data_IF_138709210088
#
_entry.id   IF_138709210088
#
_cell.length_a   1.000
_cell.length_b   1.000
_cell.length_c   1.000
_cell.angle_alpha   90.00
_cell.angle_beta   90.00
_cell.angle_gamma   90.00
#
_symmetry.space_group_name_H-M   'P 1'
#
loop_
_entity.id
_entity.type
_entity.pdbx_description
1 polymer ?
#
# COMPACT_ATOMS: atom_id res chain seq x y z
N UNK A 1 27.25 25.70 -7.81
CA UNK A 1 26.26 24.88 -8.02
C UNK A 1 26.47 23.74 -8.92
N UNK A 2 27.76 23.55 -9.51
CA UNK A 2 28.02 22.70 -11.15
C UNK A 2 28.80 21.50 -10.27
N UNK A 3 29.03 20.95 -9.17
CA UNK A 3 29.75 19.88 -9.30
C UNK A 3 29.44 18.54 -9.05
N UNK A 4 28.03 18.37 -8.71
CA UNK A 4 27.10 17.56 -8.55
C UNK A 4 26.60 16.47 -10.17
N UNK A 5 26.55 16.76 -11.30
CA UNK A 5 26.15 16.52 -12.48
C UNK A 5 27.16 15.34 -12.94
N UNK A 6 28.51 15.60 -12.58
CA UNK A 6 29.95 14.61 -13.09
C UNK A 6 30.10 13.33 -12.68
N UNK A 7 29.72 12.79 -11.31
CA UNK A 7 29.42 11.34 -11.05
C UNK A 7 28.22 10.26 -11.24
N UNK A 8 27.51 10.62 -12.20
CA UNK A 8 26.91 9.43 -12.77
C UNK A 8 26.79 8.55 -13.63
N UNK A 9 28.30 8.64 -14.03
CA UNK A 9 28.71 7.72 -15.41
C UNK A 9 29.80 6.79 -14.66
N UNK A 10 30.36 6.75 -13.40
CA UNK A 10 31.36 5.79 -13.11
C UNK A 10 30.73 4.19 -12.53
N UNK A 11 30.46 3.81 -12.84
CA UNK A 11 29.65 2.30 -12.35
C UNK A 11 31.28 1.80 -11.25
N UNK A 12 31.02 2.41 -9.71
CA UNK A 12 31.91 1.96 -8.94
C UNK A 12 31.14 0.25 -8.79
N UNK A 13 32.41 -0.03 -9.32
CA UNK A 13 32.46 -1.77 -9.19
C UNK A 13 32.77 -2.36 -7.94
N UNK A 14 33.11 -1.14 -7.13
CA UNK A 14 33.82 -1.83 -5.22
C UNK A 14 32.36 -1.46 -4.41
N UNK A 15 32.57 -2.86 -3.71
CA UNK A 15 30.82 -2.45 -2.65
C UNK A 15 30.71 -1.58 -1.76
N UNK A 16 30.07 -1.07 -1.59
CA UNK A 16 29.78 -0.32 -0.21
C UNK A 16 30.45 -0.17 0.94
N UNK A 17 31.52 0.49 1.39
CA UNK A 17 32.21 0.50 2.29
C UNK A 17 30.71 0.51 3.28
N UNK A 18 31.33 -0.12 5.39
CA UNK A 18 30.06 -0.70 6.05
C UNK A 18 29.82 1.17 6.46
N UNK A 19 30.63 2.04 6.92
CA UNK A 19 30.25 3.02 7.09
C UNK A 19 28.84 4.12 5.87
N UNK A 20 29.37 3.73 4.58
CA UNK A 20 28.44 4.22 3.62
C UNK A 20 26.78 3.93 3.67
N UNK A 21 27.05 2.42 3.47
CA UNK A 21 25.79 1.32 4.53
C UNK A 21 24.40 1.70 5.74
N UNK A 22 25.42 2.39 6.51
CA UNK A 22 25.02 2.81 7.86
C UNK A 22 24.37 4.25 7.43
N UNK A 23 25.01 5.25 7.14
CA UNK A 23 24.39 5.96 6.28
C UNK A 23 23.06 6.53 5.23
N UNK A 24 23.45 5.35 4.37
CA UNK A 24 21.90 4.65 3.41
C UNK A 24 20.62 4.43 4.61
N UNK A 25 21.11 3.55 5.30
CA UNK A 25 20.12 3.39 6.48
C UNK A 25 19.49 4.26 6.94
N UNK A 26 20.35 5.13 7.68
CA UNK A 26 20.16 6.62 8.01
C UNK A 26 19.43 7.46 7.77
N UNK A 27 19.41 7.20 6.31
CA UNK A 27 18.95 8.21 5.19
C UNK A 27 17.33 7.74 5.17
N UNK A 28 16.81 6.39 5.26
CA UNK A 28 16.09 5.62 5.20
C UNK A 28 15.96 5.02 3.41
N UNK A 29 17.17 4.91 3.49
CA UNK A 29 17.18 3.92 2.05
C UNK A 29 17.60 2.63 2.27
N UNK A 30 16.53 1.81 2.64
CA UNK A 30 16.69 0.43 3.14
C UNK A 30 16.44 -0.50 2.04
N UNK A 31 16.53 -1.57 1.80
CA UNK A 31 16.94 -2.34 0.83
C UNK A 31 15.33 -3.02 0.49
N UNK A 32 14.29 -2.78 0.02
CA UNK A 32 12.79 -3.64 -0.20
C UNK A 32 13.26 -4.33 -1.10
N UNK A 33 12.81 -5.64 -0.94
CA UNK A 33 12.38 -6.48 -2.18
C UNK A 33 11.25 -6.56 -2.56
N UNK A 34 10.68 -6.10 -3.30
CA UNK A 34 8.95 -5.24 -3.48
C UNK A 34 8.67 -6.67 -4.40
N UNK A 35 9.48 -7.50 -5.04
CA UNK A 35 9.29 -9.15 -5.86
C UNK A 35 8.57 -9.88 -4.62
N UNK A 36 9.61 -9.70 -3.18
CA UNK A 36 9.32 -10.40 -2.06
C UNK A 36 7.81 -10.22 -1.53
N UNK A 37 7.81 -8.49 -1.07
CA UNK A 37 6.74 -8.39 -0.64
C UNK A 37 5.62 -8.30 -1.70
N UNK A 38 5.21 -8.29 -2.52
CA UNK A 38 4.12 -8.90 -3.91
C UNK A 38 4.32 -10.30 -3.49
N UNK A 39 4.88 -11.21 -3.41
CA UNK A 39 4.51 -12.82 -3.16
C UNK A 39 4.00 -13.09 -1.57
N UNK A 40 4.31 -12.29 -0.82
CA UNK A 40 4.27 -12.81 0.50
C UNK A 40 2.98 -11.92 1.13
N UNK A 41 2.29 -10.99 0.21
CA UNK A 41 1.17 -10.42 0.36
C UNK A 41 0.28 -11.35 -0.28
N UNK A 42 0.25 -11.11 -1.47
CA UNK A 42 -0.78 -12.88 -2.54
C UNK A 42 -1.02 -13.94 -1.72
N UNK A 43 0.22 -14.28 -0.91
CA UNK A 43 0.19 -15.80 -0.47
C UNK A 43 -0.24 -15.71 1.08
N UNK A 44 -0.03 -14.47 1.58
CA UNK A 44 -1.18 -14.33 2.92
C UNK A 44 -2.38 -13.91 2.81
N UNK A 45 -2.89 -13.12 1.83
CA UNK A 45 -3.80 -12.63 1.13
C UNK A 45 -4.99 -14.35 0.86
N UNK A 46 -3.74 -14.79 0.01
CA UNK A 46 -4.65 -15.71 -0.13
C UNK A 46 -5.07 -17.29 0.74
N UNK A 47 -4.17 -17.54 1.11
CA UNK A 47 -4.14 -18.06 2.65
C UNK A 47 -5.77 -17.23 4.00
N UNK A 48 -5.52 -16.55 4.05
CA UNK A 48 -6.60 -15.43 4.89
C UNK A 48 -8.15 -15.65 4.62
N UNK A 49 -7.88 -15.43 2.87
CA UNK A 49 -9.03 -15.28 2.52
C UNK A 49 -9.80 -17.01 2.45
N UNK A 50 -8.84 -17.74 2.18
CA UNK A 50 -9.49 -19.57 2.26
C UNK A 50 -10.14 -19.38 3.38
N UNK A 51 -9.32 -19.22 4.98
CA UNK A 51 -10.18 -19.64 5.98
C UNK A 51 -11.23 -18.27 6.44
N UNK A 52 -11.19 -16.96 6.04
CA UNK A 52 -12.52 -16.28 6.06
C UNK A 52 -13.67 -16.34 5.26
N UNK A 53 -13.33 -17.20 3.96
CA UNK A 53 -14.44 -17.33 2.96
C UNK A 53 -15.72 -17.45 2.90
N UNK A 54 -16.02 -18.54 4.07
CA UNK A 54 -17.39 -18.70 4.57
C UNK A 54 -18.37 -17.63 5.31
N UNK A 55 -17.51 -17.00 6.08
CA UNK A 55 -17.95 -15.99 6.66
C UNK A 55 -17.77 -14.64 5.84
N UNK A 56 -17.10 -14.76 5.11
CA UNK A 56 -17.15 -13.43 4.19
C UNK A 56 -18.66 -13.37 3.24
N UNK A 57 -18.70 -14.75 2.00
CA UNK A 57 -19.90 -15.31 1.72
C UNK A 57 -20.94 -15.21 2.48
N UNK A 58 -21.20 -15.64 3.29
CA UNK A 58 -22.40 -15.58 4.31
C UNK A 58 -23.02 -14.11 4.52
N UNK A 59 -21.61 -13.45 5.10
CA UNK A 59 -22.18 -11.63 5.33
C UNK A 59 -22.28 -11.10 3.77
N UNK A 60 -22.22 -11.31 3.00
CA UNK A 60 -22.27 -10.69 1.70
C UNK A 60 -23.09 -11.06 0.94
N UNK A 61 -24.07 -12.12 1.13
CA UNK A 61 -25.51 -12.77 1.00
C UNK A 61 -26.32 -11.81 1.92
N UNK A 62 -26.11 -11.82 2.83
CA UNK A 62 -26.83 -10.99 4.13
C UNK A 62 -27.19 -9.21 3.56
N UNK A 63 -25.77 -8.42 3.12
CA UNK A 63 -25.87 -7.57 2.29
C UNK A 63 -26.87 -7.08 1.38
N UNK A 64 -26.63 -8.70 0.45
CA UNK A 64 -27.48 -8.27 -1.14
C UNK A 64 -28.91 -8.73 -0.28
N UNK A 65 -29.16 -9.47 0.35
CA UNK A 65 -30.63 -9.17 0.77
C UNK A 65 -31.11 -8.51 1.32
N UNK A 66 -30.57 -7.53 2.75
CA UNK A 66 -30.83 -6.65 3.11
C UNK A 66 -30.76 -5.17 2.34
N UNK A 67 -30.04 -4.81 1.48
CA UNK A 67 -30.16 -4.04 0.63
C UNK A 67 -31.05 -3.61 -1.13
N UNK A 68 -30.56 -4.82 -1.46
CA UNK A 68 -31.53 -5.20 -2.65
C UNK A 68 -32.95 -5.79 -2.70
N UNK A 69 -33.23 -6.71 -1.37
CA UNK A 69 -34.64 -6.90 -1.46
C UNK A 69 -35.30 -5.90 -0.96
N UNK A 70 -35.93 -5.49 -1.42
CA UNK A 70 -37.11 -3.95 -1.27
C UNK A 70 -38.70 -4.17 -0.70
N UNK A 71 -38.15 -5.44 0.15
CA UNK A 71 -39.73 -5.78 0.85
C UNK A 71 -40.65 -5.03 1.35
N UNK A 72 -39.34 -4.23 2.37
CA UNK A 72 -40.67 -3.77 3.47
C UNK A 72 -40.82 -1.82 3.34
N UNK A 73 -40.02 -1.54 1.97
CA UNK A 73 -40.31 0.38 1.93
C UNK A 73 -41.31 0.35 1.28
N UNK A 74 -42.42 0.91 2.46
CA UNK A 74 -43.70 1.64 2.07
C UNK A 74 -43.65 3.11 1.76
N UNK A 75 -42.56 4.13 2.10
CA UNK A 75 -42.31 5.26 1.55
C UNK A 75 -41.10 5.53 1.08
N UNK A 76 -40.86 6.19 0.27
CA UNK A 76 -39.35 6.87 0.25
C UNK A 76 -39.56 8.08 0.56
N UNK A 77 -38.74 8.32 1.59
CA UNK A 77 -38.96 9.79 2.21
C UNK A 77 -37.00 9.86 2.43
N UNK A 78 -36.51 11.21 2.14
CA UNK A 78 -34.99 11.71 2.44
C UNK A 78 -34.40 10.45 3.85
N UNK A 79 -35.46 10.89 4.90
CA UNK A 79 -34.59 10.34 6.26
C UNK A 79 -34.26 8.91 6.30
N UNK A 80 -35.39 7.64 5.30
CA UNK A 80 -35.42 6.71 5.00
C UNK A 80 -33.91 6.16 3.82
N UNK A 81 -34.13 7.46 2.64
CA UNK A 81 -32.80 6.96 1.84
C UNK A 81 -31.60 7.58 2.56
N UNK A 82 -31.16 7.99 3.56
CA UNK A 82 -30.02 8.44 4.33
C UNK A 82 -29.83 7.59 5.36
N UNK A 83 -30.60 6.62 5.98
CA UNK A 83 -30.55 5.65 6.28
C UNK A 83 -30.37 3.93 5.94
N UNK A 84 -30.66 4.08 5.19
CA UNK A 84 -30.12 3.08 3.63
C UNK A 84 -28.50 3.18 3.68
N UNK A 85 -28.12 4.20 2.75
CA UNK A 85 -27.04 4.57 2.99
C UNK A 85 -26.15 4.67 3.69
N UNK A 86 -26.35 5.22 5.25
CA UNK A 86 -25.48 4.94 6.27
C UNK A 86 -25.27 3.37 6.40
N UNK A 87 -26.09 2.48 6.77
CA UNK A 87 -26.71 1.31 6.89
C UNK A 87 -25.77 0.69 6.02
N UNK A 88 -25.75 1.21 4.95
CA UNK A 88 -25.22 0.37 3.58
C UNK A 88 -23.63 0.68 3.70
N UNK A 89 -23.12 1.51 4.02
CA UNK A 89 -21.65 2.23 4.37
C UNK A 89 -21.21 1.32 5.51
N UNK A 90 -21.74 1.51 6.46
CA UNK A 90 -21.01 0.45 8.17
C UNK A 90 -21.32 -0.38 7.61
N UNK A 91 -21.91 -1.27 6.98
CA UNK A 91 -22.01 -2.47 6.70
C UNK A 91 -20.95 -3.17 5.85
N UNK A 92 -20.71 -2.44 4.53
CA UNK A 92 -19.78 -2.64 3.60
C UNK A 92 -18.71 -2.51 4.56
N UNK A 93 -18.00 -1.61 5.37
CA UNK A 93 -16.64 -1.18 6.45
C UNK A 93 -16.73 -2.53 6.98
N UNK A 94 -17.54 -3.06 7.88
CA UNK A 94 -17.49 -3.99 8.61
C UNK A 94 -17.17 -5.59 7.68
N UNK A 95 -17.87 -5.43 6.60
CA UNK A 95 -17.09 -6.82 5.88
C UNK A 95 -15.85 -6.58 5.45
N UNK A 96 -15.24 -5.51 5.30
CA UNK A 96 -14.07 -4.96 3.85
C UNK A 96 -12.98 -4.77 5.16
N UNK A 97 -13.08 -4.70 7.14
CA UNK A 97 -12.30 -4.69 7.95
C UNK A 97 -11.38 -5.30 8.53
N UNK A 98 -12.22 -6.95 8.08
CA UNK A 98 -11.51 -8.24 8.32
C UNK A 98 -9.98 -8.04 7.18
N UNK A 99 -10.46 -7.99 6.11
CA UNK A 99 -9.50 -8.10 4.99
C UNK A 99 -8.21 -7.05 4.70
N UNK A 100 -8.92 -5.78 5.08
CA UNK A 100 -7.95 -4.82 5.58
C UNK A 100 -6.91 -4.32 6.65
N UNK A 101 -7.36 -5.09 7.53
CA UNK A 101 -6.60 -5.43 9.16
C UNK A 101 -5.62 -6.62 8.66
N UNK A 102 -5.84 -7.79 7.78
CA UNK A 102 -4.86 -8.45 7.38
C UNK A 102 -3.70 -8.51 6.53
N UNK A 103 -4.27 -7.63 5.12
CA UNK A 103 -3.44 -7.15 4.58
C UNK A 103 -2.37 -5.75 5.40
N UNK A 104 -2.89 -5.06 6.28
CA UNK A 104 -1.93 -4.23 6.92
C UNK A 104 -0.94 -5.24 7.74
N UNK A 105 -1.20 -5.61 8.02
CA UNK A 105 -0.81 -6.66 9.60
C UNK A 105 0.56 -7.34 8.99
N UNK A 106 0.20 -8.18 7.72
CA UNK A 106 0.90 -8.57 6.41
C UNK A 106 1.95 -7.83 6.15
N UNK A 107 1.28 -6.98 5.46
CA UNK A 107 2.44 -6.24 4.87
C UNK A 107 3.35 -5.18 5.64
N UNK A 108 2.79 -4.88 7.10
CA UNK A 108 3.60 -4.30 8.14
C UNK A 108 4.75 -5.16 8.59
N UNK A 109 4.48 -6.47 8.71
CA UNK A 109 5.19 -7.91 9.21
C UNK A 109 6.29 -8.18 8.00
N UNK A 110 6.12 -7.76 6.91
CA UNK A 110 6.95 -8.22 6.00
C UNK A 110 7.96 -7.23 5.75
N UNK A 111 7.55 -5.73 6.03
CA UNK A 111 8.46 -4.50 5.93
C UNK A 111 9.47 -4.93 7.03
N UNK A 112 8.57 -5.12 8.02
CA UNK A 112 9.90 -5.48 9.75
C UNK A 112 10.81 -6.72 9.13
N UNK A 113 10.40 -7.83 8.77
CA UNK A 113 10.97 -8.87 8.00
C UNK A 113 12.50 -8.87 7.35
N UNK A 114 12.04 -7.74 6.56
CA UNK A 114 12.58 -6.67 5.47
C UNK A 114 14.13 -6.41 6.14
N UNK A 115 13.28 -4.90 6.87
CA UNK A 115 14.48 -3.95 7.26
C UNK A 115 14.78 -3.96 8.59
N UNK A 116 13.89 -4.63 9.44
CA UNK A 116 14.16 -4.95 11.10
C UNK A 116 13.00 -3.69 11.73
N UNK A 117 13.00 -3.00 13.05
CA UNK A 117 12.69 -1.82 13.28
C UNK A 117 14.03 -0.54 13.09
N UNK A 118 13.74 -0.22 11.81
CA UNK A 118 14.44 1.14 11.85
C UNK A 118 13.74 2.29 11.52
N UNK A 119 13.76 3.17 11.99
CA UNK A 119 12.97 4.54 12.08
C UNK A 119 13.82 5.35 11.32
N UNK A 120 13.89 5.87 10.31
CA UNK A 120 14.78 7.37 9.67
C UNK A 120 13.62 8.30 10.11
N UNK A 121 14.44 9.23 11.28
CA UNK A 121 14.02 10.66 11.14
C UNK A 121 14.01 11.94 9.76
N UNK A 122 14.69 11.25 9.54
CA UNK A 122 15.57 12.23 8.37
C UNK A 122 14.75 11.63 6.54
N UNK A 123 14.36 10.81 6.82
CA UNK A 123 13.71 9.93 5.58
C UNK A 123 11.88 10.35 5.76
N UNK A 124 11.67 10.86 6.69
CA UNK A 124 10.35 11.48 7.35
C UNK A 124 10.14 13.40 6.90
N UNK A 125 11.29 14.14 6.58
CA UNK A 125 11.72 15.33 6.00
C UNK A 125 10.79 14.87 4.35
N UNK A 126 10.02 15.89 4.70
CA UNK A 126 10.01 16.70 2.91
C UNK A 126 10.78 17.06 2.11
N UNK A 127 11.49 15.95 1.57
CA UNK A 127 11.96 16.72 0.29
C UNK A 127 10.91 17.66 -0.94
N UNK A 128 11.44 18.33 -0.56
CA UNK A 128 10.39 19.30 -2.00
C UNK A 128 11.04 19.05 -3.26
N UNK A 129 12.28 18.44 -3.39
CA UNK A 129 12.62 18.27 -4.54
C UNK A 129 11.99 16.72 -5.35
N UNK A 130 11.25 15.98 -4.46
CA UNK A 130 10.59 15.19 -4.78
C UNK A 130 9.07 15.13 -5.04
N UNK A 131 8.89 16.94 -4.83
CA UNK A 131 7.44 17.30 -4.69
C UNK A 131 7.45 17.77 -6.17
N UNK A 132 8.36 18.22 -6.59
CA UNK A 132 8.67 18.84 -8.35
C UNK A 132 8.03 17.54 -9.68
N UNK A 133 6.79 17.87 -9.75
CA UNK A 133 5.98 17.31 -10.64
C UNK A 133 6.57 16.98 -11.99
N UNK A 134 7.58 18.05 -12.74
CA UNK A 134 8.59 18.14 -13.65
C UNK A 134 8.73 16.95 -13.82
N UNK A 135 9.84 17.28 -12.68
CA UNK A 135 10.91 15.92 -12.35
C UNK A 135 9.90 14.70 -12.15
N UNK A 136 9.15 14.27 -11.91
CA UNK A 136 8.21 13.35 -11.74
C UNK A 136 7.72 12.67 -12.80
N UNK A 137 7.26 14.22 -13.74
CA UNK A 137 7.02 12.96 -15.44
C UNK A 137 7.92 12.91 -16.46
N UNK A 138 9.32 13.69 -15.77
CA UNK A 138 10.85 13.34 -16.43
C UNK A 138 10.64 11.96 -16.05
N UNK A 139 10.88 11.52 -14.87
CA UNK A 139 11.27 10.19 -14.25
C UNK A 139 10.48 9.10 -14.82
N UNK A 140 8.92 9.43 -15.45
CA UNK A 140 7.56 8.56 -15.49
C UNK A 140 8.35 8.39 -17.23
N UNK A 141 8.49 9.45 -17.75
CA UNK A 141 8.83 9.50 -19.21
C UNK A 141 10.61 8.84 -19.49
N UNK A 142 11.24 8.81 -18.13
CA UNK A 142 12.68 8.70 -18.83
C UNK A 142 13.15 7.35 -19.46
N UNK A 143 14.22 6.71 -20.28
CA UNK A 143 14.14 5.62 -21.20
C UNK A 143 14.39 4.67 -19.95
N UNK A 144 14.52 5.17 -18.75
CA UNK A 144 14.12 3.61 -17.69
C UNK A 144 13.23 3.15 -17.33
N UNK A 145 12.10 4.26 -17.63
CA UNK A 145 10.80 3.58 -17.21
C UNK A 145 10.00 3.13 -18.18
N UNK A 146 10.59 2.86 -19.14
CA UNK A 146 10.16 2.13 -20.86
C UNK A 146 10.81 0.59 -20.93
N UNK A 147 12.13 0.66 -20.04
CA UNK A 147 12.99 -0.87 -20.06
C UNK A 147 12.65 -1.57 -18.95
N UNK A 148 12.29 -0.95 -17.43
CA UNK A 148 11.90 -1.69 -16.19
C UNK A 148 10.21 -1.83 -16.37
N UNK A 149 9.68 -1.26 -17.41
CA UNK A 149 8.45 -1.32 -17.13
C UNK A 149 7.73 -2.72 -18.00
#
# INVERSE_FOLDING_TARGET
>A
MAEQAENSGQEKTEAPTQFRREEFRKQGQVALSKELQSVGILLAMGGAFYYIFGFFFKEFTVLLERHFIFNDIVEFDKGVLLGLITSGVKDISWLLFPVALVTMGVGFFIAVCQVGFHTSWESMSLKWERLNPISGFARLFSWKGIVEG
#
